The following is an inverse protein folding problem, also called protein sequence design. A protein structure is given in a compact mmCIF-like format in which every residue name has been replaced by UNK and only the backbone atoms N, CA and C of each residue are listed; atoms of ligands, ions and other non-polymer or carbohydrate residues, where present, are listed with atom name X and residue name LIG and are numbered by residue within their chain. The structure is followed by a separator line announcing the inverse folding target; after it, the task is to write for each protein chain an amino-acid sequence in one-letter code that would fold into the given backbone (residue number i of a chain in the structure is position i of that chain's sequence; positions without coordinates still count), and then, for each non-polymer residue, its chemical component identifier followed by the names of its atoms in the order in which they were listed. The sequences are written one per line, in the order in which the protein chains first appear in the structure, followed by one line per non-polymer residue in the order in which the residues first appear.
data_IF_551959926475
#
_entry.id   IF_551959926475
#
_cell.length_a   1.000
_cell.length_b   1.000
_cell.length_c   1.000
_cell.angle_alpha   90.00
_cell.angle_beta   90.00
_cell.angle_gamma   90.00
#
_symmetry.space_group_name_H-M   'P 1'
#
loop_
_entity.id
_entity.type
_entity.pdbx_description
1 polymer ?
#
# COMPACT_ATOMS: atom_id res chain seq x y z
N UNK A 1 -9.12 9.04 -5.68
CA UNK A 1 -9.71 10.48 -5.83
C UNK A 1 -10.66 11.01 -5.30
N UNK A 2 -10.89 12.20 -4.48
CA UNK A 2 -11.85 12.89 -3.79
C UNK A 2 -13.27 13.33 -4.76
N UNK A 3 -14.31 12.86 -4.57
CA UNK A 3 -15.49 13.72 -5.48
C UNK A 3 -15.23 14.90 -5.69
N UNK A 4 -14.53 15.66 -5.78
CA UNK A 4 -13.87 16.95 -6.30
C UNK A 4 -12.92 16.42 -7.33
N UNK A 5 -12.57 15.53 -7.59
CA UNK A 5 -11.22 14.92 -8.66
C UNK A 5 -9.77 15.73 -8.00
N UNK A 6 -9.57 16.17 -6.77
CA UNK A 6 -8.05 16.26 -5.95
C UNK A 6 -7.68 14.29 -6.01
N UNK A 7 -6.72 14.17 -5.93
CA UNK A 7 -5.84 13.16 -5.94
C UNK A 7 -6.15 13.23 -4.25
N UNK A 8 -5.89 11.44 -4.15
CA UNK A 8 -5.91 11.50 -2.68
C UNK A 8 -4.60 11.07 -2.36
N UNK A 9 -3.77 12.47 -1.47
CA UNK A 9 -2.11 12.18 -0.97
C UNK A 9 -2.27 10.95 0.22
N UNK A 10 -1.35 10.36 0.32
CA UNK A 10 -0.49 9.76 1.54
C UNK A 10 -0.65 10.22 2.78
N UNK A 11 -0.89 10.08 3.79
CA UNK A 11 -1.04 10.62 5.09
C UNK A 11 0.42 10.28 5.80
N UNK A 12 0.88 10.91 6.70
CA UNK A 12 1.44 11.27 7.35
C UNK A 12 2.21 10.17 7.82
N UNK A 13 0.92 9.48 8.59
CA UNK A 13 0.71 8.07 9.84
C UNK A 13 -0.35 7.32 9.48
N UNK A 14 -0.30 5.86 9.58
CA UNK A 14 -1.55 4.93 8.77
C UNK A 14 -1.62 3.79 10.51
N UNK A 15 -2.53 3.08 10.33
CA UNK A 15 -2.91 2.01 11.42
C UNK A 15 -1.97 0.88 11.22
N UNK A 16 -1.82 0.78 12.78
CA UNK A 16 -0.48 -0.63 13.01
C UNK A 16 -1.32 -1.81 12.26
N UNK A 17 -1.86 -2.09 10.97
CA UNK A 17 -2.68 -3.33 10.32
C UNK A 17 -1.65 -4.64 10.30
N UNK A 18 -2.18 -5.35 9.85
CA UNK A 18 -1.90 -6.63 9.06
C UNK A 18 -1.49 -7.82 9.59
N UNK A 19 -1.25 -8.84 9.13
CA UNK A 19 -0.66 -10.45 9.82
C UNK A 19 0.89 -10.65 10.51
N UNK A 20 1.14 -10.07 11.63
CA UNK A 20 2.50 -10.39 12.10
C UNK A 20 3.17 -11.80 11.95
N UNK A 21 4.22 -12.20 11.31
CA UNK A 21 4.94 -11.57 11.24
C UNK A 21 5.17 -10.68 10.16
N UNK A 22 4.51 -10.82 8.68
CA UNK A 22 4.36 -10.25 7.65
C UNK A 22 3.89 -9.01 7.42
N UNK A 23 3.89 -7.93 8.80
CA UNK A 23 3.03 -6.80 8.36
C UNK A 23 4.40 -6.10 7.74
N UNK A 24 4.51 -5.45 6.67
CA UNK A 24 5.78 -4.06 6.60
C UNK A 24 6.18 -3.63 7.68
N UNK A 25 7.65 -2.87 7.98
CA UNK A 25 7.74 -2.19 8.57
C UNK A 25 6.98 -0.53 8.62
N UNK A 26 6.92 -0.05 7.56
CA UNK A 26 5.38 1.23 7.27
C UNK A 26 4.20 1.01 8.38
N UNK A 27 4.02 -0.10 8.21
CA UNK A 27 2.90 -0.45 9.11
C UNK A 27 3.43 -0.58 10.72
N UNK A 28 3.69 -1.65 10.80
CA UNK A 28 4.52 -1.65 11.98
C UNK A 28 4.77 -0.48 12.68
N UNK A 29 5.43 0.69 11.94
CA UNK A 29 5.73 1.97 12.85
C UNK A 29 4.47 2.93 12.40
N UNK A 30 3.77 2.94 12.25
CA UNK A 30 2.55 3.09 12.14
C UNK A 30 2.32 4.71 11.01
N UNK A 31 3.39 4.55 9.53
CA UNK A 31 3.56 5.29 8.73
C UNK A 31 1.92 4.59 7.64
N UNK A 32 1.74 5.13 6.76
CA UNK A 32 0.45 5.38 5.41
C UNK A 32 1.49 4.20 5.02
N UNK A 33 0.62 3.11 4.53
CA UNK A 33 1.29 2.21 3.79
C UNK A 33 1.13 2.62 2.22
N UNK A 34 1.79 2.04 1.19
CA UNK A 34 1.71 2.07 0.03
C UNK A 34 2.03 0.67 -0.99
N UNK A 35 1.99 0.67 -2.14
CA UNK A 35 2.07 -0.60 -2.59
C UNK A 35 2.94 -1.24 -2.68
N UNK A 36 4.42 -0.23 -2.65
CA UNK A 36 5.94 -0.81 -2.43
C UNK A 36 5.97 -1.44 -0.90
N UNK A 37 5.05 -1.01 0.14
CA UNK A 37 5.31 -1.93 0.92
C UNK A 37 4.60 -3.58 1.54
N UNK A 38 3.78 -3.66 0.17
CA UNK A 38 3.07 -5.24 0.13
C UNK A 38 4.72 -5.95 -0.85
N UNK A 39 5.01 -5.25 -1.21
CA UNK A 39 6.45 -6.38 -1.87
C UNK A 39 7.97 -6.15 -0.52
N UNK A 40 7.64 -5.51 0.45
CA UNK A 40 8.33 -6.60 1.84
C UNK A 40 7.80 -7.18 2.68
N UNK A 41 6.36 -6.85 2.25
CA UNK A 41 5.29 -8.21 3.35
C UNK A 41 5.83 -9.49 2.60
N UNK A 42 5.63 -9.70 0.87
CA UNK A 42 5.73 -10.59 -0.41
C UNK A 42 7.29 -10.93 0.42
N UNK A 43 7.90 -10.31 0.43
CA UNK A 43 9.51 -11.14 0.83
C UNK A 43 9.63 -11.68 1.93
N UNK A 44 8.80 -10.96 3.15
CA UNK A 44 8.78 -11.80 4.45
C UNK A 44 8.50 -13.33 4.38
N UNK A 45 7.12 -13.48 3.65
CA UNK A 45 6.32 -14.55 3.26
C UNK A 45 7.59 -15.65 2.38
N UNK A 46 7.89 -14.87 1.35
CA UNK A 46 9.13 -15.95 0.86
C UNK A 46 10.03 -16.71 2.02
N UNK A 47 10.37 -15.59 2.38
CA UNK A 47 11.72 -16.34 3.21
C UNK A 47 11.51 -17.59 4.49
N UNK A 48 9.70 -17.03 4.84
CA UNK A 48 9.38 -17.91 5.85
C UNK A 48 9.19 -19.53 4.92
N UNK A 49 8.62 -19.61 3.90
CA UNK A 49 8.36 -20.19 2.88
C UNK A 49 9.40 -21.41 2.97
N UNK A 50 11.05 -20.89 2.72
CA UNK A 50 12.40 -21.44 2.34
C UNK A 50 12.75 -21.92 4.42
N UNK A 51 12.15 -21.73 5.10
CA UNK A 51 12.65 -21.99 6.59
C UNK A 51 12.94 -21.37 6.82
N UNK A 52 13.71 -19.73 6.69
CA UNK A 52 14.89 -18.94 6.89
C UNK A 52 13.42 -17.60 7.42
N UNK A 53 14.60 -17.10 8.50
CA UNK A 53 14.18 -15.85 9.44
C UNK A 53 14.19 -15.04 8.41
N UNK A 54 13.31 -14.14 8.23
CA UNK A 54 13.19 -12.48 7.28
C UNK A 54 14.52 -11.92 8.37
N UNK A 55 14.75 -11.27 7.11
CA UNK A 55 15.99 -9.80 8.00
C UNK A 55 15.08 -8.75 7.46
N UNK A 56 14.02 -8.69 8.42
CA UNK A 56 12.96 -7.53 8.07
C UNK A 56 14.10 -6.44 7.61
N UNK A 57 14.88 -5.75 8.37
CA UNK A 57 15.60 -4.31 8.23
C UNK A 57 16.74 -4.43 7.23
N UNK A 58 16.89 -5.39 6.76
CA UNK A 58 18.09 -6.04 5.43
C UNK A 58 17.02 -5.86 4.38
N UNK A 59 15.88 -6.28 3.95
CA UNK A 59 15.30 -6.54 3.40
C UNK A 59 14.45 -5.37 2.81
N UNK A 60 13.63 -4.63 3.40
CA UNK A 60 13.70 -3.08 3.59
C UNK A 60 14.88 -1.93 2.93
N UNK A 61 16.03 -2.59 3.49
CA UNK A 61 17.31 -1.40 2.66
C UNK A 61 17.32 -2.06 1.56
N UNK A 62 17.07 -3.18 1.42
CA UNK A 62 17.02 -3.67 -0.56
C UNK A 62 16.55 -2.84 -0.93
N UNK A 63 15.17 -3.40 -0.67
CA UNK A 63 13.98 -2.75 -1.37
C UNK A 63 14.20 -0.76 -1.75
N UNK A 64 14.63 -0.32 -0.64
CA UNK A 64 14.46 1.06 -1.12
C UNK A 64 15.70 1.31 -1.83
N UNK A 65 16.93 0.81 -1.96
CA UNK A 65 17.79 0.44 -2.74
C UNK A 65 17.68 0.55 -3.87
N UNK A 66 17.09 -0.71 -4.21
CA UNK A 66 16.18 -0.83 -5.80
C UNK A 66 15.46 0.11 -5.79
N UNK A 67 14.65 0.77 -5.27
CA UNK A 67 13.46 1.60 -5.68
C UNK A 67 14.54 2.93 -6.19
N UNK A 68 15.27 3.26 -5.58
CA UNK A 68 16.05 4.20 -6.02
C UNK A 68 17.00 4.21 -7.02
N UNK A 69 17.42 2.94 -7.13
CA UNK A 69 18.42 2.98 -8.22
C UNK A 69 17.99 2.91 -9.35
N UNK A 70 16.54 2.51 -9.47
CA UNK A 70 15.55 1.95 -10.68
C UNK A 70 14.62 3.62 -10.99
N UNK A 71 15.13 4.40 -10.40
CA UNK A 71 14.21 5.42 -10.50
C UNK A 71 12.33 5.42 -10.31
N UNK A 72 12.23 4.55 -9.37
CA UNK A 72 10.93 4.03 -9.54
C UNK A 72 10.30 5.22 -8.63
N UNK A 73 9.03 6.00 -9.24
CA UNK A 73 8.39 7.02 -8.63
C UNK A 73 7.60 6.33 -6.93
N UNK A 74 7.45 6.63 -5.96
CA UNK A 74 6.95 6.81 -5.03
C UNK A 74 6.15 7.12 -4.53
N UNK A 75 5.94 8.69 -5.08
CA UNK A 75 4.66 9.54 -4.86
C UNK A 75 3.94 9.94 -5.80
N UNK A 76 3.86 9.01 -7.01
CA UNK A 76 2.90 8.95 -7.93
C UNK A 76 1.73 8.59 -7.52
N UNK A 77 0.65 9.00 -7.56
CA UNK A 77 -0.65 8.74 -7.84
C UNK A 77 -0.90 6.71 -8.00
N UNK A 78 -1.79 6.56 -7.22
CA UNK A 78 -2.14 5.07 -7.74
C UNK A 78 -3.03 4.80 -9.37
N UNK A 79 -2.66 3.83 -9.56
CA UNK A 79 -3.43 3.52 -10.77
C UNK A 79 -5.37 3.70 -10.62
N UNK A 80 -5.69 3.38 -9.30
CA UNK A 80 -7.06 3.74 -9.21
C UNK A 80 -7.27 5.11 -9.24
N UNK A 81 -6.67 5.87 -8.88
CA UNK A 81 -7.13 7.14 -8.62
C UNK A 81 -6.72 7.95 -10.15
N UNK A 82 -6.06 7.49 -11.36
CA UNK A 82 -5.77 8.14 -12.28
C UNK A 82 -6.70 7.56 -13.44
N UNK A 83 -6.68 6.06 -13.13
CA UNK A 83 -7.47 5.75 -14.74
C UNK A 83 -9.06 6.08 -14.56
N UNK A 84 -9.42 6.25 -15.66
CA UNK A 84 -11.17 6.37 -15.72
C UNK A 84 -12.11 5.70 -15.11
N UNK A 85 -11.55 4.01 -15.88
CA UNK A 85 -12.00 3.28 -15.55
C UNK A 85 -12.47 2.26 -14.32
N UNK A 86 -11.10 2.39 -13.85
CA UNK A 86 -10.94 2.09 -12.76
C UNK A 86 -11.64 3.61 -11.34
N UNK A 87 -11.93 4.48 -11.57
CA UNK A 87 -12.45 5.39 -10.60
C UNK A 87 -13.75 5.35 -11.04
N UNK A 88 -14.39 4.68 -11.97
CA UNK A 88 -16.14 4.43 -12.15
C UNK A 88 -15.93 3.10 -11.13
N UNK A 89 -15.10 2.50 -11.04
CA UNK A 89 -15.35 1.14 -10.18
C UNK A 89 -15.38 1.61 -9.00
N UNK A 90 -14.07 2.08 -8.69
CA UNK A 90 -14.43 2.63 -7.00
C UNK A 90 -15.53 3.53 -6.56
N UNK A 91 -15.62 4.57 -7.13
CA UNK A 91 -16.99 4.98 -6.69
C UNK A 91 -18.16 4.20 -6.90
N UNK A 92 -18.61 3.27 -7.59
CA UNK A 92 -19.42 2.31 -7.70
C UNK A 92 -19.37 1.42 -6.39
N UNK A 93 -18.39 1.26 -5.95
CA UNK A 93 -18.28 -0.27 -4.70
C UNK A 93 -18.36 1.01 -3.28
N UNK A 94 -17.93 2.41 -3.23
CA UNK A 94 -17.56 3.23 -1.70
C UNK A 94 -18.92 4.02 -1.97
N UNK A 95 -19.87 3.92 -3.05
CA UNK A 95 -21.45 5.15 -2.69
C UNK A 95 -22.38 3.80 -2.24
N UNK A 96 -21.80 2.83 -2.84
CA UNK A 96 -23.23 1.71 -1.64
C UNK A 96 -23.30 1.05 -0.76
N UNK A 97 -22.24 1.65 0.07
CA UNK A 97 -21.91 1.78 1.34
C UNK A 97 -21.81 2.54 2.46
N UNK A 98 -22.46 4.18 1.67
CA UNK A 98 -23.04 4.41 2.83
C UNK A 98 -24.54 5.20 3.26
N UNK A 99 -24.57 5.21 4.40
CA UNK A 99 -25.90 5.29 5.26
C UNK A 99 -27.23 5.97 4.53
N UNK A 100 -27.81 5.64 3.51
CA UNK A 100 -28.47 6.74 2.80
C UNK A 100 -28.89 6.37 1.33
N UNK A 101 -28.32 5.05 0.84
CA UNK A 101 -28.75 4.66 -0.15
C UNK A 101 -29.16 3.20 0.22
N UNK A 102 -30.62 3.45 0.41
CA UNK A 102 -31.48 2.24 0.21
C UNK A 102 -32.58 2.32 -0.74
N UNK A 103 -32.01 1.63 -2.01
CA UNK A 103 -33.56 1.59 -2.37
C UNK A 103 -34.68 0.84 -1.76
#
# INVERSE_FOLDING_TARGET
MRPDGSLIRRRGSGPCVGTFPYSPLASATMRDQAPKDDLEGWMYMMFEMVNERPKYQQIHRLLMTAVRRLDIPLDVPYDWQVFPSLISLVQKSTWSHLPGNKD
#
